data_IF_756804732251
#
_entry.id   IF_756804732251
#
_cell.length_a   1.000
_cell.length_b   1.000
_cell.length_c   1.000
_cell.angle_alpha   90.00
_cell.angle_beta   90.00
_cell.angle_gamma   90.00
#
_symmetry.space_group_name_H-M   'P 1'
#
loop_
_entity.id
_entity.type
_entity.pdbx_description
1 polymer ?
#
# COMPACT_ATOMS: atom_id res chain seq x y z
N UNK A 1 -26.94 7.77 10.99
CA UNK A 1 -25.80 8.24 9.88
C UNK A 1 -25.89 6.66 8.58
N UNK A 2 -25.02 5.88 9.13
CA UNK A 2 -25.08 4.61 8.55
C UNK A 2 -26.64 4.50 7.66
N UNK A 3 -27.83 4.80 8.06
CA UNK A 3 -28.89 4.21 6.73
C UNK A 3 -29.37 5.53 5.72
N UNK A 4 -28.35 6.69 6.22
CA UNK A 4 -28.37 7.48 4.76
C UNK A 4 -27.44 7.21 3.63
N UNK A 5 -26.49 6.25 4.09
CA UNK A 5 -25.23 6.06 3.22
C UNK A 5 -25.67 4.54 2.21
N UNK A 6 -26.47 3.89 2.69
CA UNK A 6 -27.70 2.95 2.23
C UNK A 6 -28.42 2.80 1.15
N UNK A 7 -28.79 4.34 1.76
CA UNK A 7 -29.89 4.95 0.46
C UNK A 7 -28.78 5.68 -0.77
N UNK A 8 -28.22 6.01 -0.43
CA UNK A 8 -27.01 7.01 -1.55
C UNK A 8 -26.76 5.89 -2.55
N UNK A 9 -26.35 4.95 -1.44
CA UNK A 9 -25.75 3.63 -2.52
C UNK A 9 -26.73 2.72 -3.89
N UNK A 10 -27.59 2.65 -2.62
CA UNK A 10 -29.36 2.07 -3.50
C UNK A 10 -29.91 3.34 -4.99
N UNK A 11 -29.48 4.62 -4.69
CA UNK A 11 -29.88 5.63 -5.80
C UNK A 11 -28.64 5.83 -6.90
N UNK A 12 -27.94 5.10 -6.47
CA UNK A 12 -26.66 4.79 -8.15
C UNK A 12 -26.87 3.81 -8.67
N UNK A 13 -27.14 2.12 -8.12
CA UNK A 13 -27.27 1.32 -9.48
C UNK A 13 -25.37 0.90 -9.27
N UNK A 14 -24.72 1.07 -8.15
CA UNK A 14 -23.42 0.11 -8.01
C UNK A 14 -23.60 -0.52 -6.99
N UNK A 15 -23.46 -1.69 -6.73
CA UNK A 15 -23.63 -3.08 -6.64
C UNK A 15 -22.50 -2.98 -5.20
N UNK A 16 -22.95 -2.91 -4.05
CA UNK A 16 -21.50 -3.52 -3.06
C UNK A 16 -20.83 -4.84 -3.28
N UNK A 17 -19.68 -5.35 -2.31
CA UNK A 17 -19.35 -6.38 -2.08
C UNK A 17 -20.24 -7.62 -1.82
N UNK A 18 -21.53 -7.03 -1.19
CA UNK A 18 -22.60 -7.89 -0.27
C UNK A 18 -23.42 -8.45 -1.38
N UNK A 19 -23.82 -7.65 -2.24
CA UNK A 19 -24.89 -7.66 -3.85
C UNK A 19 -24.01 -8.09 -5.05
N UNK A 20 -22.77 -7.78 -5.57
CA UNK A 20 -22.27 -7.90 -6.60
C UNK A 20 -21.94 -9.25 -6.89
N UNK A 21 -22.04 -10.11 -7.86
CA UNK A 21 -22.08 -11.08 -8.88
C UNK A 21 -20.44 -11.57 -8.69
N UNK A 22 -19.75 -10.41 -8.76
CA UNK A 22 -18.14 -10.75 -8.63
C UNK A 22 -17.61 -11.22 -7.56
N UNK A 23 -18.26 -11.59 -6.33
CA UNK A 23 -18.03 -11.81 -4.78
C UNK A 23 -18.32 -12.93 -4.41
N UNK A 24 -17.94 -13.63 -3.74
CA UNK A 24 -18.20 -14.56 -2.83
C UNK A 24 -18.10 -14.78 -1.14
N UNK A 25 -19.07 -15.10 -0.47
CA UNK A 25 -19.65 -14.45 1.05
C UNK A 25 -18.51 -16.18 1.56
N UNK A 26 -17.04 -15.04 2.08
CA UNK A 26 -17.06 -16.24 3.11
C UNK A 26 -16.95 -15.73 4.31
N UNK A 27 -16.34 -17.15 5.15
CA UNK A 27 -16.88 -16.86 6.96
C UNK A 27 -15.37 -17.30 7.55
N UNK A 28 -14.88 -16.38 8.51
CA UNK A 28 -13.67 -17.01 8.86
C UNK A 28 -13.83 -17.79 10.29
N UNK A 29 -13.03 -18.98 10.10
CA UNK A 29 -14.04 -20.46 10.87
C UNK A 29 -13.47 -19.92 12.20
N UNK A 30 -12.39 -18.93 12.52
CA UNK A 30 -12.51 -18.97 14.24
C UNK A 30 -13.31 -17.98 14.61
N UNK A 31 -13.13 -16.77 14.09
CA UNK A 31 -14.16 -15.48 14.23
C UNK A 31 -15.09 -15.33 14.36
N UNK A 32 -15.65 -16.20 13.12
CA UNK A 32 -17.36 -15.78 12.40
C UNK A 32 -16.85 -14.51 11.56
N UNK A 33 -16.13 -13.53 11.50
CA UNK A 33 -16.00 -12.74 10.49
C UNK A 33 -16.34 -13.26 8.98
N UNK A 34 -17.03 -12.15 8.08
CA UNK A 34 -17.83 -12.38 7.17
C UNK A 34 -17.04 -11.06 6.22
N UNK A 35 -16.41 -12.19 5.44
CA UNK A 35 -15.50 -11.46 3.88
C UNK A 35 -16.50 -11.76 2.93
N UNK A 36 -15.96 -11.10 1.70
CA UNK A 36 -16.65 -11.37 0.75
C UNK A 36 -15.30 -11.54 -0.48
N UNK A 37 -15.07 -12.54 -1.04
CA UNK A 37 -13.68 -12.83 -2.11
C UNK A 37 -14.11 -12.83 -3.24
N UNK A 38 -13.12 -11.87 -4.09
CA UNK A 38 -13.44 -11.64 -5.37
C UNK A 38 -13.23 -12.94 -5.89
N UNK A 39 -14.67 -13.32 -7.05
CA UNK A 39 -14.15 -14.41 -8.52
C UNK A 39 -13.70 -13.48 -9.39
N UNK A 40 -12.84 -13.94 -9.91
CA UNK A 40 -12.17 -13.74 -11.26
C UNK A 40 -11.17 -14.59 -12.05
N UNK A 41 -11.38 -14.78 -12.88
CA UNK A 41 -10.40 -16.19 -13.36
C UNK A 41 -10.83 -17.71 -13.23
N UNK A 42 -9.46 -18.23 -13.16
CA UNK A 42 -9.67 -19.57 -12.66
C UNK A 42 -9.02 -20.02 -11.32
N UNK A 43 -10.11 -20.78 -10.43
CA UNK A 43 -9.63 -20.91 -9.21
C UNK A 43 -8.25 -20.77 -8.84
N UNK A 44 -7.14 -21.37 -9.25
CA UNK A 44 -6.08 -21.69 -9.50
C UNK A 44 -4.75 -20.03 -9.75
N UNK A 45 -6.19 -18.89 -10.05
CA UNK A 45 -5.48 -17.75 -10.24
C UNK A 45 -5.69 -16.90 -8.89
N UNK A 46 -3.97 -16.01 -8.84
CA UNK A 46 -3.78 -15.39 -7.66
C UNK A 46 -4.54 -13.63 -8.06
N UNK A 47 -5.24 -13.43 -6.70
CA UNK A 47 -6.01 -11.98 -7.02
C UNK A 47 -5.53 -11.58 -5.64
N UNK A 48 -4.45 -10.34 -5.38
CA UNK A 48 -3.96 -9.79 -4.63
C UNK A 48 -4.30 -8.15 -4.27
N UNK A 49 -4.70 -7.33 -3.30
CA UNK A 49 -4.90 -6.01 -2.71
C UNK A 49 -3.67 -5.34 -3.70
N UNK A 50 -3.67 -4.10 -3.37
CA UNK A 50 -2.57 -3.26 -3.70
C UNK A 50 -1.64 -3.07 -2.48
N UNK A 51 -0.78 -2.47 -2.40
CA UNK A 51 0.35 -2.07 -1.51
C UNK A 51 -0.50 -1.10 -0.25
N UNK A 52 -0.37 -1.88 0.95
CA UNK A 52 -1.20 -1.26 2.23
C UNK A 52 -1.39 0.18 2.12
N UNK A 53 -0.20 0.91 1.60
CA UNK A 53 -0.48 2.61 1.68
C UNK A 53 -1.09 3.40 0.56
N UNK A 54 -1.65 2.21 -0.81
CA UNK A 54 -2.32 2.75 -1.78
C UNK A 54 -3.72 1.85 -1.79
N UNK A 55 -4.52 3.08 -1.31
CA UNK A 55 -6.50 3.10 -1.67
C UNK A 55 -6.50 2.24 -2.87
N UNK A 56 -7.23 0.94 -2.97
CA UNK A 56 -7.39 0.73 -3.79
C UNK A 56 -9.02 0.39 -4.49
N UNK A 57 -9.86 1.15 -3.69
CA UNK A 57 -11.39 1.30 -3.88
C UNK A 57 -11.48 2.37 -4.00
N UNK A 58 -12.08 3.19 -4.91
CA UNK A 58 -13.33 4.33 -4.90
C UNK A 58 -14.07 4.50 -3.97
N UNK A 59 -14.51 5.88 -3.44
CA UNK A 59 -14.94 6.20 -2.21
C UNK A 59 -16.72 5.96 -2.31
N UNK A 60 -17.53 6.08 -4.05
CA UNK A 60 -18.29 5.46 -4.03
C UNK A 60 -18.74 3.98 -3.85
N UNK A 61 -17.21 3.35 -4.31
CA UNK A 61 -17.61 2.06 -3.89
C UNK A 61 -17.32 1.63 -5.32
N UNK A 62 -17.08 2.19 -6.28
CA UNK A 62 -17.48 1.71 -8.07
C UNK A 62 -16.73 0.95 -8.31
N UNK A 63 -15.37 1.33 -8.07
CA UNK A 63 -14.16 0.61 -8.43
C UNK A 63 -13.08 0.01 -7.92
N UNK A 64 -12.79 -1.26 -7.78
CA UNK A 64 -11.64 -2.04 -6.46
C UNK A 64 -10.53 -2.37 -8.05
N UNK A 65 -9.21 -1.77 -7.68
CA UNK A 65 -8.17 -1.50 -8.12
C UNK A 65 -7.36 -2.93 -7.32
N UNK A 66 -7.26 -3.88 -8.23
CA UNK A 66 -6.43 -4.89 -7.69
C UNK A 66 -5.13 -5.59 -8.78
N UNK A 67 -4.09 -6.53 -8.02
CA UNK A 67 -3.14 -7.32 -8.98
C UNK A 67 -4.07 -8.79 -8.92
N UNK A 68 -3.60 -9.52 -9.90
CA UNK A 68 -3.82 -10.72 -10.84
C UNK A 68 -2.83 -10.87 -11.39
N UNK A 69 -2.14 -12.36 -10.94
CA UNK A 69 -1.37 -13.36 -11.47
C UNK A 69 -2.14 -14.88 -11.93
N UNK A 70 -2.10 -15.04 -13.32
CA UNK A 70 -2.62 -15.96 -13.72
C UNK A 70 -1.87 -17.70 -13.65
N UNK A 71 -2.77 -18.34 -12.59
CA UNK A 71 -1.96 -19.62 -12.16
C UNK A 71 -0.51 -19.65 -10.96
N UNK A 72 -0.65 -20.86 -10.67
CA UNK A 72 0.88 -20.90 -10.15
C UNK A 72 2.18 -21.04 -11.41
N UNK A 73 2.02 -20.14 -12.09
CA UNK A 73 3.03 -20.12 -12.96
C UNK A 73 4.62 -20.16 -12.56
N UNK A 74 5.30 -21.72 -11.87
CA UNK A 74 6.02 -22.39 -11.25
C UNK A 74 7.18 -21.55 -11.72
N UNK A 75 7.29 -20.70 -13.27
CA UNK A 75 8.88 -21.02 -13.70
C UNK A 75 8.76 -19.45 -14.64
N UNK A 76 9.39 -18.27 -14.34
CA UNK A 76 9.77 -17.44 -14.41
C UNK A 76 8.52 -16.37 -13.97
N UNK A 77 8.74 -15.05 -14.44
CA UNK A 77 7.98 -13.83 -14.07
C UNK A 77 6.81 -13.56 -15.01
N UNK A 78 5.47 -14.12 -14.75
CA UNK A 78 4.24 -14.39 -15.57
C UNK A 78 3.98 -13.13 -15.11
N UNK A 79 3.33 -11.82 -15.88
CA UNK A 79 2.86 -10.82 -16.04
C UNK A 79 1.99 -10.75 -15.10
N UNK A 80 2.29 -9.77 -13.75
CA UNK A 80 1.71 -9.29 -12.77
C UNK A 80 0.76 -8.55 -13.48
N UNK A 81 -0.83 -8.33 -13.99
CA UNK A 81 -1.90 -7.53 -14.22
C UNK A 81 -2.00 -6.86 -13.43
N UNK A 82 -2.29 -5.52 -13.52
CA UNK A 82 -3.23 -4.58 -12.82
C UNK A 82 -4.56 -4.93 -13.28
N UNK A 83 -5.48 -4.85 -12.55
CA UNK A 83 -6.89 -5.18 -13.19
C UNK A 83 -8.02 -4.03 -12.10
N UNK A 84 -8.93 -3.53 -12.56
CA UNK A 84 -10.26 -2.91 -12.26
C UNK A 84 -11.32 -3.92 -11.70
N UNK A 85 -12.08 -3.98 -11.20
CA UNK A 85 -13.24 -4.41 -11.15
C UNK A 85 -14.69 -3.23 -10.74
N UNK A 86 -15.16 -3.09 -11.85
CA UNK A 86 -16.43 -2.06 -12.24
C UNK A 86 -17.51 -2.65 -11.37
N UNK A 87 -17.91 -2.44 -10.12
CA UNK A 87 -19.22 -2.64 -9.14
C UNK A 87 -20.49 -2.24 -9.50
N UNK A 88 -20.61 -1.42 -10.91
CA UNK A 88 -21.70 -1.04 -11.56
C UNK A 88 -22.36 -1.82 -12.48
N UNK A 89 -21.43 -2.10 -13.21
CA UNK A 89 -21.50 -3.54 -14.38
C UNK A 89 -21.19 -4.65 -13.85
N UNK A 90 -20.98 -5.14 -12.41
CA UNK A 90 -20.12 -6.45 -12.33
C UNK A 90 -19.24 -7.23 -13.45
N UNK A 91 -18.29 -6.08 -14.26
CA UNK A 91 -17.38 -6.82 -14.89
C UNK A 91 -15.51 -6.19 -14.33
N UNK A 92 -14.98 -7.15 -14.94
CA UNK A 92 -13.27 -7.32 -14.51
C UNK A 92 -12.43 -6.68 -16.05
N UNK A 93 -12.08 -5.82 -15.97
CA UNK A 93 -10.91 -5.14 -16.89
C UNK A 93 -9.63 -5.05 -16.44
N UNK A 94 -8.66 -5.23 -17.43
CA UNK A 94 -7.34 -5.26 -17.60
C UNK A 94 -7.20 -3.74 -17.58
N UNK A 95 -6.04 -3.35 -17.00
CA UNK A 95 -5.97 -1.43 -16.67
C UNK A 95 -4.25 -1.99 -17.24
N UNK A 96 -3.40 -0.93 -17.96
CA UNK A 96 -1.90 -0.72 -18.66
C UNK A 96 -1.01 -1.49 -17.30
N UNK A 97 0.11 -1.93 -17.83
CA UNK A 97 1.32 -2.06 -17.11
C UNK A 97 1.47 -0.86 -16.66
N UNK A 98 1.53 -0.55 -14.99
CA UNK A 98 2.14 0.87 -14.41
C UNK A 98 3.89 0.40 -14.38
N UNK A 99 4.41 -0.77 -14.37
CA UNK A 99 6.07 -0.93 -14.05
C UNK A 99 6.50 -0.37 -12.66
N UNK A 100 5.46 0.04 -11.77
CA UNK A 100 5.52 0.44 -10.51
C UNK A 100 3.80 0.54 -9.73
N UNK A 101 4.01 0.69 -8.38
CA UNK A 101 2.86 1.31 -8.08
C UNK A 101 1.88 2.15 -7.97
N UNK A 102 0.83 2.27 -8.54
CA UNK A 102 0.19 3.52 -9.14
C UNK A 102 -0.44 3.94 -7.87
N UNK A 103 -0.29 5.07 -8.17
CA UNK A 103 -1.49 6.23 -7.63
C UNK A 103 -2.96 5.67 -7.92
N UNK A 104 -4.03 5.58 -7.11
CA UNK A 104 -5.41 5.26 -7.10
C UNK A 104 -6.22 6.47 -6.91
N UNK A 105 -6.49 7.42 -7.80
CA UNK A 105 -7.44 8.64 -7.34
C UNK A 105 -8.92 8.06 -7.17
N UNK A 106 -9.44 8.03 -5.80
CA UNK A 106 -10.19 7.20 -5.61
C UNK A 106 -11.73 8.42 -5.15
N UNK A 107 -11.40 8.90 -5.50
CA UNK A 107 -12.76 10.94 -6.08
C UNK A 107 -12.97 10.98 -7.56
N UNK A 108 -11.96 10.58 -8.38
CA UNK A 108 -11.74 11.00 -9.63
C UNK A 108 -12.07 9.68 -10.58
N UNK A 109 -11.49 8.60 -9.90
CA UNK A 109 -11.52 7.44 -10.61
C UNK A 109 -10.98 6.81 -11.71
N UNK A 110 -9.53 7.33 -11.76
CA UNK A 110 -8.52 7.21 -12.49
C UNK A 110 -7.30 6.56 -11.64
N UNK A 111 -6.08 6.14 -12.63
CA UNK A 111 -5.00 5.66 -11.54
C UNK A 111 -3.85 6.70 -12.66
N UNK A 112 -2.68 6.81 -11.71
CA UNK A 112 -1.96 7.65 -12.38
C UNK A 112 -0.43 6.97 -12.02
N UNK A 113 0.68 6.73 -13.10
CA UNK A 113 1.93 5.65 -12.75
C UNK A 113 2.79 6.02 -13.77
N UNK A 114 3.79 5.95 -13.38
CA UNK A 114 4.90 6.02 -14.48
C UNK A 114 5.56 4.21 -14.93
N UNK A 115 6.38 4.69 -16.19
CA UNK A 115 6.76 3.52 -16.78
C UNK A 115 8.22 3.95 -17.27
N UNK A 116 8.87 2.51 -16.97
CA UNK A 116 10.97 3.03 -18.05
C UNK A 116 10.77 2.47 -19.18
N UNK A 117 9.72 1.25 -19.44
CA UNK A 117 10.14 0.70 -20.34
C UNK A 117 8.71 0.52 -21.07
N UNK A 118 8.76 0.28 -22.71
CA UNK A 118 7.78 0.51 -23.50
C UNK A 118 6.91 1.78 -23.29
N UNK A 119 7.35 2.69 -24.17
CA UNK A 119 7.31 4.20 -24.25
C UNK A 119 7.08 5.12 -22.82
N UNK A 120 7.92 5.45 -22.37
CA UNK A 120 8.56 5.71 -21.16
C UNK A 120 7.17 6.82 -20.70
N UNK A 121 7.57 7.56 -19.27
CA UNK A 121 6.78 8.27 -18.78
C UNK A 121 5.97 8.09 -18.17
N UNK A 122 5.09 9.34 -17.47
CA UNK A 122 3.98 9.02 -16.74
C UNK A 122 2.34 9.48 -17.55
N UNK A 123 1.67 8.51 -17.36
CA UNK A 123 0.45 8.26 -17.45
C UNK A 123 -0.90 8.34 -16.69
N UNK A 124 -1.99 8.72 -17.03
CA UNK A 124 -3.40 8.35 -16.43
C UNK A 124 -4.04 7.85 -17.13
N UNK A 125 -4.76 6.95 -16.69
CA UNK A 125 -5.66 6.19 -17.27
C UNK A 125 -7.22 5.70 -16.28
N UNK A 126 -8.00 6.02 -17.07
CA UNK A 126 -9.49 6.41 -15.92
C UNK A 126 -9.97 4.61 -16.23
N UNK A 127 -10.74 4.52 -15.06
CA UNK A 127 -11.40 3.36 -14.21
C UNK A 127 -12.45 2.75 -15.25
N UNK A 128 -13.29 3.80 -15.71
CA UNK A 128 -14.25 3.67 -16.67
C UNK A 128 -13.83 3.21 -18.03
N UNK A 129 -12.76 3.73 -17.97
CA UNK A 129 -12.45 3.75 -20.19
C UNK A 129 -10.61 2.96 -19.99
N UNK A 130 -10.80 1.91 -19.23
CA UNK A 130 -9.60 1.32 -19.30
C UNK A 130 -8.24 0.81 -20.55
N UNK A 131 -8.93 0.97 -21.47
CA UNK A 131 -8.20 0.89 -22.84
C UNK A 131 -7.73 2.44 -23.35
N UNK A 132 -8.06 3.24 -22.60
CA UNK A 132 -7.64 4.24 -22.86
C UNK A 132 -6.56 5.04 -21.69
N UNK A 133 -5.26 4.99 -22.29
CA UNK A 133 -3.95 5.86 -21.83
C UNK A 133 -3.95 7.31 -22.27
N UNK A 134 -3.76 7.95 -21.27
CA UNK A 134 -3.20 9.39 -21.31
C UNK A 134 -1.64 9.70 -21.37
N UNK A 135 -0.71 10.22 -22.22
CA UNK A 135 0.48 10.35 -21.57
C UNK A 135 0.43 11.64 -20.86
N UNK A 136 0.90 11.95 -20.16
CA UNK A 136 1.17 13.31 -18.74
C UNK A 136 2.07 13.85 -19.51
N UNK A 137 3.25 13.29 -19.32
CA UNK A 137 4.93 13.49 -19.64
C UNK A 137 5.78 12.51 -19.78
N UNK A 138 7.07 12.65 -20.16
CA UNK A 138 8.18 12.09 -20.68
C UNK A 138 8.46 12.22 -18.76
N UNK A 139 9.77 10.94 -19.07
CA UNK A 139 10.48 11.31 -17.48
C UNK A 139 11.52 12.03 -17.84
N UNK A 140 11.28 12.61 -16.38
CA UNK A 140 12.52 14.07 -15.57
C UNK A 140 13.53 14.03 -16.86
N UNK A 141 14.04 15.16 -17.34
CA UNK A 141 15.67 15.65 -18.04
C UNK A 141 16.14 15.45 -16.85
N UNK A 142 15.94 16.16 -16.04
CA UNK A 142 17.00 16.35 -14.78
C UNK A 142 17.68 14.67 -13.59
N UNK A 143 16.87 13.52 -14.00
CA UNK A 143 17.01 12.30 -13.70
C UNK A 143 17.97 11.78 -14.68
N UNK A 144 17.49 11.97 -15.80
CA UNK A 144 18.33 11.12 -16.84
C UNK A 144 19.32 11.42 -17.47
N UNK A 145 19.66 13.19 -17.16
CA UNK A 145 21.11 13.46 -17.08
C UNK A 145 22.16 13.17 -16.28
N UNK A 146 21.27 13.13 -14.89
CA UNK A 146 22.02 12.03 -13.99
C UNK A 146 22.92 10.96 -14.04
N UNK A 147 22.20 10.13 -14.85
CA UNK A 147 22.43 8.55 -15.89
C UNK A 147 21.23 7.83 -16.00
N UNK A 148 21.52 6.81 -15.37
CA UNK A 148 20.34 5.59 -16.08
C UNK A 148 19.36 5.39 -14.83
N UNK A 149 18.08 5.93 -15.22
CA UNK A 149 17.15 5.40 -14.10
C UNK A 149 16.79 4.12 -13.81
N UNK A 150 16.88 3.42 -12.81
CA UNK A 150 16.47 2.52 -11.96
C UNK A 150 14.79 2.09 -11.92
N UNK A 151 14.27 3.23 -11.30
CA UNK A 151 13.19 3.05 -10.91
C UNK A 151 12.64 5.08 -10.40
N UNK A 152 11.12 4.45 -10.75
CA UNK A 152 10.63 6.47 -10.42
C UNK A 152 10.18 6.74 -9.11
N UNK A 153 9.61 6.05 -8.84
CA UNK A 153 8.95 5.49 -7.08
C UNK A 153 8.90 4.34 -6.94
N UNK A 154 8.66 4.48 -5.47
CA UNK A 154 8.19 2.72 -4.53
C UNK A 154 6.91 2.88 -4.80
N UNK A 155 5.96 4.13 -4.34
CA UNK A 155 4.92 4.24 -4.48
C UNK A 155 4.49 5.60 -4.92
N UNK A 156 3.59 5.84 -5.32
CA UNK A 156 3.45 6.73 -6.58
C UNK A 156 2.18 7.56 -5.51
N UNK A 157 2.46 8.62 -5.21
CA UNK A 157 1.97 9.77 -4.29
C UNK A 157 1.78 10.98 -4.89
N UNK A 158 0.31 11.56 -5.21
CA UNK A 158 0.45 13.19 -5.72
C UNK A 158 0.05 14.22 -4.74
N UNK A 159 0.27 15.02 -5.20
CA UNK A 159 -0.34 16.96 -4.62
C UNK A 159 -1.97 16.61 -4.51
N UNK A 160 -2.20 17.44 -3.49
CA UNK A 160 -3.72 17.23 -3.35
C UNK A 160 -4.73 17.63 -4.47
N UNK A 161 -4.27 18.59 -5.37
CA UNK A 161 -4.62 19.54 -6.78
C UNK A 161 -4.29 18.20 -7.94
N UNK A 162 -3.54 17.06 -7.65
CA UNK A 162 -3.20 16.17 -8.52
C UNK A 162 -2.61 16.81 -9.62
N UNK A 163 -1.74 17.90 -9.19
CA UNK A 163 -0.77 18.82 -10.62
C UNK A 163 0.69 17.96 -10.41
N UNK A 164 1.06 17.42 -9.21
CA UNK A 164 2.75 16.90 -9.10
C UNK A 164 2.63 15.62 -8.92
N UNK A 165 3.32 14.68 -8.86
CA UNK A 165 3.80 13.49 -8.36
C UNK A 165 5.10 13.29 -7.79
N UNK A 166 4.96 12.66 -5.99
CA UNK A 166 6.37 12.45 -5.60
C UNK A 166 6.77 11.55 -5.68
N UNK A 167 8.23 11.86 -6.00
CA UNK A 167 9.34 10.79 -6.92
C UNK A 167 10.06 10.56 -5.71
N UNK A 168 10.45 9.16 -5.33
CA UNK A 168 11.95 8.60 -4.63
C UNK A 168 12.61 8.12 -5.61
N UNK A 169 13.10 8.50 -6.62
CA UNK A 169 13.60 7.76 -7.90
C UNK A 169 14.87 7.25 -7.76
N UNK A 170 15.33 6.31 -8.21
CA UNK A 170 16.86 5.38 -7.94
C UNK A 170 17.65 5.71 -9.57
N UNK A 171 18.59 6.44 -9.40
CA UNK A 171 19.34 6.67 -10.86
C UNK A 171 21.19 6.14 -10.41
N UNK A 172 21.46 5.43 -11.83
CA UNK A 172 22.91 4.78 -11.57
C UNK A 172 22.99 5.95 -12.49
N UNK A 173 24.29 6.36 -11.68
CA UNK A 173 25.24 7.63 -12.34
C UNK A 173 26.54 6.96 -13.48
N UNK A 174 27.08 7.46 -14.19
CA UNK A 174 28.25 7.23 -15.40
C UNK A 174 29.65 6.64 -14.67
N UNK A 175 29.70 6.78 -13.34
CA UNK A 175 30.39 5.87 -12.62
C UNK A 175 30.39 5.10 -11.41
N UNK A 176 29.14 4.42 -11.99
CA UNK A 176 28.20 3.17 -11.30
C UNK A 176 27.95 3.45 -9.78
N UNK A 177 28.07 5.19 -9.26
CA UNK A 177 27.20 5.07 -8.24
C UNK A 177 25.81 5.22 -8.13
N UNK A 178 24.86 4.61 -7.00
CA UNK A 178 23.61 4.70 -7.28
C UNK A 178 22.83 6.16 -6.27
N UNK A 179 22.57 7.08 -6.60
CA UNK A 179 22.11 8.23 -6.43
C UNK A 179 20.17 7.84 -6.11
N UNK A 180 19.51 8.45 -4.58
CA UNK A 180 18.68 8.36 -4.54
C UNK A 180 17.92 9.63 -4.43
N UNK A 181 17.14 9.98 -5.66
CA UNK A 181 16.59 11.51 -5.69
C UNK A 181 15.40 11.51 -5.02
N UNK A 182 14.90 12.52 -4.50
CA UNK A 182 13.56 12.85 -3.85
C UNK A 182 13.17 14.33 -4.26
N UNK A 183 11.29 14.42 -4.40
CA UNK A 183 11.23 15.22 -5.08
C UNK A 183 9.69 15.74 -6.25
N UNK A 184 9.42 17.17 -6.63
CA UNK A 184 8.09 16.74 -6.97
C UNK A 184 8.02 16.94 -8.65
N UNK A 185 7.78 16.01 -9.56
CA UNK A 185 7.39 15.98 -10.92
C UNK A 185 5.98 16.90 -11.28
N UNK A 186 6.38 17.71 -11.81
CA UNK A 186 4.67 18.62 -12.54
C UNK A 186 4.48 17.51 -13.53
N UNK A 187 3.09 17.00 -13.33
CA UNK A 187 2.82 16.10 -14.36
C UNK A 187 2.19 17.01 -15.39
N UNK A 188 1.74 18.17 -16.08
CA UNK A 188 1.68 18.69 -17.10
C UNK A 188 2.77 18.97 -18.28
N UNK A 189 3.83 19.13 -17.28
CA UNK A 189 5.12 19.66 -18.08
C UNK A 189 6.10 18.86 -18.09
N UNK A 190 6.37 17.86 -17.08
CA UNK A 190 7.53 17.54 -17.08
C UNK A 190 8.77 18.04 -16.23
N UNK A 191 8.74 19.07 -15.78
CA UNK A 191 9.85 19.79 -14.71
C UNK A 191 9.75 19.35 -13.38
N UNK A 192 11.01 18.47 -13.23
CA UNK A 192 10.94 18.02 -11.90
C UNK A 192 11.64 19.07 -10.60
N UNK A 193 10.87 19.14 -9.41
CA UNK A 193 11.69 19.86 -8.68
C UNK A 193 12.76 19.05 -7.29
N UNK A 194 13.75 18.94 -7.94
CA UNK A 194 14.53 18.01 -6.37
C UNK A 194 14.86 18.73 -4.91
N UNK A 195 14.15 17.84 -4.11
CA UNK A 195 14.32 18.22 -2.78
C UNK A 195 15.59 17.77 -2.18
N UNK A 196 16.45 17.07 -3.18
CA UNK A 196 17.91 16.20 -2.54
C UNK A 196 17.95 15.05 -2.89
N UNK A 197 19.34 14.94 -2.98
CA UNK A 197 19.88 13.32 -3.25
C UNK A 197 20.51 13.25 -2.00
N UNK A 198 20.59 11.45 -1.30
CA UNK A 198 21.24 10.55 -1.16
C UNK A 198 22.20 9.63 -1.84
N UNK A 199 22.80 9.70 -1.59
CA UNK A 199 23.90 8.09 -1.81
C UNK A 199 23.41 6.66 -0.72
N UNK A 200 22.83 6.83 0.23
CA UNK A 200 22.07 5.57 1.00
C UNK A 200 20.71 5.09 0.42
N UNK A 201 20.29 3.94 0.40
CA UNK A 201 18.88 3.71 0.04
C UNK A 201 18.07 4.16 0.61
N UNK A 202 17.21 5.68 -0.44
CA UNK A 202 15.81 6.14 0.90
C UNK A 202 14.66 5.45 -0.22
N UNK A 203 13.77 5.31 0.00
CA UNK A 203 12.70 4.79 -0.60
C UNK A 203 11.23 4.57 0.01
N UNK A 204 9.91 3.63 -0.18
CA UNK A 204 9.30 4.32 0.24
C UNK A 204 8.60 5.60 0.35
N UNK A 205 8.66 6.53 -0.22
CA UNK A 205 8.68 8.71 -0.61
C UNK A 205 6.89 7.73 -0.43
N UNK A 206 6.85 8.70 0.37
CA UNK A 206 4.98 8.87 0.92
C UNK A 206 4.37 10.33 0.94
N UNK A 207 4.03 11.23 -0.21
CA UNK A 207 3.99 12.81 0.15
C UNK A 207 2.45 12.97 1.18
N UNK A 208 2.69 13.89 2.20
CA UNK A 208 1.53 14.14 3.46
C UNK A 208 0.21 14.18 2.38
N UNK A 209 -0.82 13.44 3.00
CA UNK A 209 -2.05 13.57 2.05
C UNK A 209 -2.62 15.19 2.15
N UNK A 210 -1.95 16.01 3.06
CA UNK A 210 -2.49 17.42 3.07
C UNK A 210 -1.87 18.72 3.34
N UNK A 211 -0.42 18.01 2.83
CA UNK A 211 0.89 18.63 2.79
C UNK A 211 1.56 18.78 1.94
N UNK A 212 1.84 19.62 0.79
CA UNK A 212 2.25 19.20 -0.77
C UNK A 212 3.87 20.08 -0.19
N UNK A 213 4.32 19.90 0.76
CA UNK A 213 5.74 20.04 0.96
C UNK A 213 6.43 19.56 1.72
N UNK A 214 5.96 18.22 2.32
CA UNK A 214 6.02 16.80 3.11
C UNK A 214 6.36 15.81 2.40
N UNK A 215 7.04 15.19 3.39
CA UNK A 215 7.08 13.52 2.35
C UNK A 215 7.55 12.80 3.79
N UNK A 216 7.38 11.46 3.60
CA UNK A 216 7.96 10.41 4.56
C UNK A 216 8.73 9.91 3.44
N UNK A 217 9.43 9.18 4.01
CA UNK A 217 10.82 8.19 3.26
C UNK A 217 11.29 7.42 4.36
N UNK A 218 11.89 5.90 3.90
CA UNK A 218 12.24 5.35 4.26
C UNK A 218 13.68 4.43 4.16
N UNK A 219 14.87 4.81 5.37
CA UNK A 219 16.16 4.37 5.13
C UNK A 219 16.04 2.94 5.25
N UNK A 220 16.19 1.95 4.21
CA UNK A 220 16.30 0.61 4.00
C UNK A 220 17.62 0.19 4.46
N UNK A 221 17.79 -0.31 5.65
CA UNK A 221 18.56 -1.59 6.12
C UNK A 221 19.64 -2.35 5.21
N UNK A 222 18.83 -3.19 4.32
CA UNK A 222 19.25 -4.12 3.79
C UNK A 222 19.81 -3.83 2.19
N UNK A 223 20.15 -2.96 2.16
CA UNK A 223 21.06 -2.32 1.19
C UNK A 223 22.12 -1.03 1.64
N UNK A 224 22.40 -1.22 2.92
CA UNK A 224 23.63 -0.48 3.77
C UNK A 224 25.02 -1.32 2.96
N UNK A 225 25.91 -0.20 2.67
CA UNK A 225 27.10 -0.97 2.25
C UNK A 225 27.73 -1.86 3.14
N UNK A 226 28.75 -2.64 2.17
CA UNK A 226 29.24 -3.26 3.41
C UNK A 226 30.18 -2.81 4.53
N UNK A 227 30.14 -2.88 5.59
CA UNK A 227 30.46 -2.28 6.70
C UNK A 227 30.50 -1.29 7.23
N UNK A 228 29.13 -0.78 6.61
CA UNK A 228 27.88 -0.08 6.96
C UNK A 228 26.83 -0.80 8.13
N UNK A 229 27.09 -0.87 9.57
CA UNK A 229 26.28 -0.97 10.20
C UNK A 229 25.64 0.02 11.58
N UNK A 230 25.22 0.67 11.06
CA UNK A 230 24.57 1.55 12.08
C UNK A 230 24.18 1.32 13.26
N UNK A 231 23.09 -0.12 13.33
CA UNK A 231 23.00 -0.77 14.17
C UNK A 231 24.22 -0.90 15.21
N UNK A 232 25.51 -1.37 14.88
CA UNK A 232 26.68 -1.22 15.56
C UNK A 232 27.70 0.25 16.09
N UNK A 233 27.06 0.98 15.28
CA UNK A 233 27.62 2.66 15.54
C UNK A 233 26.80 3.37 16.72
N UNK A 234 25.08 2.46 16.00
CA UNK A 234 24.38 4.31 16.95
C UNK A 234 23.61 2.74 18.04
N UNK A 235 23.58 1.67 17.84
CA UNK A 235 22.51 0.92 18.59
C UNK A 235 20.58 1.23 18.04
N UNK A 236 20.76 2.03 16.93
CA UNK A 236 19.56 2.00 16.60
C UNK A 236 19.38 1.94 14.98
N UNK A 237 17.94 1.88 14.68
CA UNK A 237 18.24 1.82 13.09
C UNK A 237 17.40 3.51 12.91
N UNK A 238 18.08 4.61 11.95
CA UNK A 238 17.75 5.87 11.50
C UNK A 238 16.79 5.90 10.45
N UNK A 239 15.52 4.64 10.06
CA UNK A 239 14.95 4.48 8.95
C UNK A 239 13.82 5.36 8.77
N UNK A 240 13.11 6.25 9.97
CA UNK A 240 12.24 7.25 9.39
C UNK A 240 12.26 8.39 8.83
N UNK A 241 12.39 9.29 8.26
CA UNK A 241 12.41 10.29 7.49
C UNK A 241 11.74 11.49 6.95
N UNK A 242 11.58 12.45 7.50
CA UNK A 242 10.57 13.78 7.16
C UNK A 242 11.66 13.99 6.17
N UNK A 243 11.05 14.52 4.85
CA UNK A 243 11.72 15.27 3.89
C UNK A 243 10.95 16.30 3.21
N UNK A 244 11.48 17.56 3.04
CA UNK A 244 11.17 18.46 2.30
C UNK A 244 11.54 19.49 1.78
N UNK A 245 11.25 20.65 0.74
CA UNK A 245 11.93 21.13 -0.28
C UNK A 245 13.31 21.62 0.22
N UNK A 246 14.11 21.65 -1.07
CA UNK A 246 15.35 22.90 -0.36
C UNK A 246 16.72 21.26 0.37
N UNK A 247 16.21 20.10 0.35
CA UNK A 247 17.24 19.01 1.11
C UNK A 247 16.94 19.06 2.44
N UNK A 248 15.77 19.50 3.57
CA UNK A 248 16.03 19.77 4.73
C UNK A 248 15.30 18.10 4.93
N UNK A 249 15.55 17.38 5.81
CA UNK A 249 15.86 16.40 6.20
C UNK A 249 15.50 16.42 8.11
N UNK A 250 15.15 15.77 8.58
CA UNK A 250 13.93 15.27 9.87
C UNK A 250 14.39 14.23 10.07
N UNK A 251 15.20 13.65 10.79
CA UNK A 251 15.09 12.00 11.19
C UNK A 251 13.73 11.94 12.34
N UNK A 252 13.18 11.36 12.00
CA UNK A 252 12.14 10.87 13.20
C UNK A 252 12.74 9.39 13.97
N UNK A 253 13.26 9.49 15.14
CA UNK A 253 13.40 8.08 15.70
C UNK A 253 12.09 7.16 16.37
N UNK A 254 12.29 5.83 15.95
CA UNK A 254 11.64 5.11 16.60
C UNK A 254 11.56 5.08 17.77
N UNK A 255 10.33 4.93 18.80
CA UNK A 255 9.79 4.84 20.35
C UNK A 255 11.11 3.67 20.68
N UNK A 256 11.84 4.04 21.85
CA UNK A 256 12.62 2.95 22.06
C UNK A 256 14.19 2.67 21.05
N UNK A 257 14.37 3.80 20.47
CA UNK A 257 15.07 3.01 19.02
C UNK A 257 14.96 1.85 18.58
N UNK A 258 13.84 1.25 18.74
CA UNK A 258 13.58 0.07 17.92
C UNK A 258 13.55 0.39 16.11
N UNK A 259 13.61 -0.96 15.34
CA UNK A 259 13.33 -0.95 13.87
C UNK A 259 12.10 -0.65 13.56
N UNK A 260 11.59 0.57 13.24
CA UNK A 260 10.87 0.72 12.39
C UNK A 260 10.82 0.02 10.75
N UNK A 261 9.53 -0.31 10.50
CA UNK A 261 9.37 -0.90 8.99
C UNK A 261 7.54 -0.71 8.67
N UNK A 262 7.44 -0.16 7.40
CA UNK A 262 5.80 -0.07 7.07
C UNK A 262 5.35 1.08 7.35
N UNK A 263 6.26 1.71 7.20
CA UNK A 263 5.43 3.37 7.20
C UNK A 263 4.21 4.10 6.94
N UNK A 264 3.33 4.38 7.22
CA UNK A 264 2.09 5.08 6.59
C UNK A 264 1.40 5.92 7.22
N UNK A 265 1.00 7.50 6.31
CA UNK A 265 0.40 8.33 6.68
C UNK A 265 -1.08 8.23 7.16
N UNK A 266 -1.91 9.03 8.16
CA UNK A 266 -2.92 9.08 8.43
C UNK A 266 -3.29 10.20 7.27
N UNK A 267 -4.68 9.42 7.11
CA UNK A 267 -5.17 10.29 6.10
C UNK A 267 -5.25 11.64 5.84
N UNK A 268 -5.51 12.23 7.73
CA UNK A 268 -5.81 13.90 7.94
C UNK A 268 -4.32 14.53 8.22
N UNK A 269 -2.95 13.49 7.62
CA UNK A 269 -1.62 13.75 7.72
C UNK A 269 -1.08 14.64 8.74
N UNK A 270 -1.81 14.59 10.13
CA UNK A 270 -1.00 15.10 11.21
C UNK A 270 -0.07 14.17 12.12
N UNK A 271 -0.22 12.65 11.62
CA UNK A 271 0.81 12.03 11.66
C UNK A 271 0.94 10.29 11.10
N UNK A 272 1.81 9.84 11.64
CA UNK A 272 2.11 8.42 10.87
C UNK A 272 1.89 7.42 11.64
N UNK A 273 1.67 6.37 10.89
CA UNK A 273 2.23 4.85 11.54
C UNK A 273 3.22 4.09 11.23
N UNK A 274 4.01 2.93 11.96
CA UNK A 274 4.72 1.84 11.86
C UNK A 274 4.25 0.82 11.96
N UNK A 275 5.45 -0.17 11.91
CA UNK A 275 5.08 -1.40 12.57
C UNK A 275 6.59 -1.58 13.42
N UNK A 276 6.77 -1.73 15.00
CA UNK A 276 7.68 -1.57 14.94
C UNK A 276 8.64 -2.87 15.99
N UNK A 277 9.82 -3.42 16.17
CA UNK A 277 10.48 -4.05 16.50
C UNK A 277 11.34 -3.66 18.41
N UNK A 278 11.38 -4.46 19.21
CA UNK A 278 11.00 -5.77 19.40
C UNK A 278 9.49 -6.01 19.67
N UNK A 279 9.09 -7.18 19.66
CA UNK A 279 7.07 -7.13 19.89
C UNK A 279 6.11 -6.80 18.56
N UNK A 280 7.16 -6.29 17.82
CA UNK A 280 6.17 -5.85 16.75
C UNK A 280 4.68 -5.29 16.46
N UNK A 281 4.61 -4.63 17.09
CA UNK A 281 3.39 -4.04 17.62
C UNK A 281 3.01 -2.72 16.19
N UNK A 282 1.74 -1.99 16.15
CA UNK A 282 2.08 -0.58 15.43
C UNK A 282 2.04 0.09 16.05
N UNK A 283 2.76 1.03 16.14
CA UNK A 283 3.23 2.45 16.62
C UNK A 283 2.41 3.83 15.54
N UNK A 284 2.18 5.06 16.58
CA UNK A 284 2.24 6.53 15.84
C UNK A 284 2.95 6.78 16.52
N UNK A 285 3.31 8.38 15.72
CA UNK A 285 3.89 9.16 15.77
C UNK A 285 2.91 10.55 15.29
N UNK A 286 2.68 11.12 16.15
CA UNK A 286 2.05 12.57 16.03
C UNK A 286 3.04 13.59 15.61
N UNK A 287 3.20 14.47 14.71
CA UNK A 287 3.89 15.39 13.80
C UNK A 287 3.70 16.78 15.04
N UNK A 288 2.88 17.35 15.66
CA UNK A 288 2.50 18.57 16.27
C UNK A 288 3.12 18.25 17.71
N UNK A 289 3.00 17.21 18.18
CA UNK A 289 3.58 17.15 19.99
C UNK A 289 4.64 16.10 19.80
N UNK A 290 5.30 14.85 18.45
CA UNK A 290 6.12 14.50 18.87
C UNK A 290 5.99 13.28 19.58
N UNK A 291 5.14 13.10 19.87
CA UNK A 291 4.51 11.98 20.88
C UNK A 291 4.36 10.51 19.96
N UNK A 292 4.74 9.65 20.53
CA UNK A 292 4.94 8.15 20.03
C UNK A 292 3.94 7.21 20.80
N UNK A 293 3.34 6.45 20.54
CA UNK A 293 2.13 6.03 21.07
C UNK A 293 2.03 4.53 20.57
N UNK A 294 2.01 3.40 21.15
CA UNK A 294 1.27 2.13 20.88
C UNK A 294 -0.39 2.03 20.45
N UNK A 295 -0.44 2.07 19.22
CA UNK A 295 -2.05 2.11 18.82
C UNK A 295 -2.68 0.95 18.35
N UNK A 296 -1.79 -0.37 18.36
CA UNK A 296 -2.34 -1.92 18.07
C UNK A 296 -1.80 -2.51 19.13
N UNK A 297 -2.76 -3.64 19.82
CA UNK A 297 -1.96 -4.72 21.06
C UNK A 297 -1.55 -5.94 20.54
N UNK A 298 -1.72 -5.84 18.55
CA UNK A 298 -1.44 -7.39 18.30
C UNK A 298 -0.17 -7.36 18.10
N UNK A 299 0.50 -8.48 18.79
CA UNK A 299 2.12 -8.41 18.64
C UNK A 299 2.02 -9.35 17.10
N UNK A 300 3.39 -9.02 16.60
CA UNK A 300 3.66 -9.76 15.64
C UNK A 300 3.85 -9.26 13.76
N UNK A 301 2.68 -7.71 14.36
CA UNK A 301 2.78 -6.77 12.73
C UNK A 301 3.62 -6.98 11.84
N UNK A 302 3.05 -6.39 10.76
CA UNK A 302 4.18 -6.40 9.42
C UNK A 302 3.82 -5.41 8.55
N UNK A 303 2.55 -5.27 8.25
CA UNK A 303 1.83 -4.00 7.89
C UNK A 303 0.80 -3.30 8.54
N UNK A 304 0.67 -2.44 8.48
CA UNK A 304 -0.17 -1.38 9.19
C UNK A 304 -1.11 -0.52 8.46
N UNK A 305 -2.28 -0.21 8.95
CA UNK A 305 -2.92 1.19 7.90
C UNK A 305 -4.16 1.09 9.24
N UNK A 306 -4.49 2.79 9.16
CA UNK A 306 -5.45 3.55 10.34
C UNK A 306 -6.65 3.96 9.37
N UNK A 307 -8.15 4.04 10.09
CA UNK A 307 -8.91 4.08 9.92
C UNK A 307 -9.33 5.78 9.68
N UNK A 308 -9.93 6.19 8.53
CA UNK A 308 -9.72 7.84 8.79
C UNK A 308 -10.27 8.36 9.78
N UNK A 309 -10.66 8.20 10.54
CA UNK A 309 -11.16 8.98 11.69
C UNK A 309 -10.36 8.43 13.01
N UNK A 310 -9.11 7.87 12.62
CA UNK A 310 -7.88 7.10 13.84
C UNK A 310 -8.91 6.08 14.61
N UNK A 311 -10.09 5.98 14.39
CA UNK A 311 -10.02 4.94 15.56
C UNK A 311 -9.89 3.60 15.41
N UNK A 312 -9.58 3.44 14.49
CA UNK A 312 -9.42 2.06 13.71
C UNK A 312 -7.93 1.27 13.24
N UNK A 313 -7.68 0.28 13.48
CA UNK A 313 -6.05 -0.51 13.17
C UNK A 313 -6.72 -1.76 12.25
N UNK A 314 -5.80 -1.63 11.01
CA UNK A 314 -5.52 -3.25 10.47
C UNK A 314 -4.08 -3.49 10.57
N UNK A 315 -3.83 -4.93 10.83
CA UNK A 315 -2.62 -5.18 10.73
C UNK A 315 -2.69 -7.26 10.50
N UNK A 316 -1.81 -6.91 9.44
CA UNK A 316 -1.37 -8.56 9.09
C UNK A 316 -0.69 -8.89 9.74
N UNK A 317 -0.48 -10.10 10.72
CA UNK A 317 0.71 -10.18 11.46
C UNK A 317 1.61 -11.97 11.10
N UNK A 318 2.34 -11.77 11.20
CA UNK A 318 3.91 -12.76 10.89
C UNK A 318 4.00 -13.48 12.51
N UNK A 319 4.38 -14.30 12.78
CA UNK A 319 4.83 -15.30 14.13
C UNK A 319 6.44 -15.75 13.71
N UNK A 320 6.18 -16.07 12.41
CA UNK A 320 7.13 -16.41 12.00
C UNK A 320 8.33 -15.49 11.30
N UNK A 321 9.42 -15.89 11.13
CA UNK A 321 10.42 -15.32 9.96
C UNK A 321 9.80 -15.18 8.29
N UNK A 322 9.30 -14.18 7.98
CA UNK A 322 9.08 -13.60 6.52
C UNK A 322 10.01 -14.71 5.69
N UNK A 323 8.97 -15.08 4.60
CA UNK A 323 9.36 -15.87 3.48
C UNK A 323 9.22 -17.45 3.55
N UNK A 324 9.19 -18.13 4.94
CA UNK A 324 9.31 -19.48 5.29
C UNK A 324 8.56 -20.04 5.24
N UNK A 325 7.42 -19.74 4.73
CA UNK A 325 6.24 -20.95 5.05
C UNK A 325 5.32 -20.32 6.16
N UNK A 326 5.65 -18.47 6.19
CA UNK A 326 5.11 -17.76 7.08
C UNK A 326 3.43 -17.85 7.09
N UNK A 327 2.76 -18.22 8.31
CA UNK A 327 1.17 -17.91 8.38
C UNK A 327 0.64 -17.00 8.73
N UNK A 328 0.23 -16.18 7.66
CA UNK A 328 -0.17 -14.96 8.31
C UNK A 328 -1.86 -15.08 8.71
N UNK A 329 -2.07 -14.02 9.33
CA UNK A 329 -3.51 -13.73 9.93
C UNK A 329 -3.61 -12.21 9.78
N UNK A 330 -5.02 -12.01 9.23
CA UNK A 330 -5.46 -9.89 9.30
C UNK A 330 -6.16 -9.72 10.49
N UNK A 331 -6.18 -8.74 11.07
CA UNK A 331 -6.34 -8.30 12.71
C UNK A 331 -7.16 -7.03 12.48
N UNK A 332 -8.37 -6.92 12.46
CA UNK A 332 -8.87 -5.41 13.19
C UNK A 332 -8.46 -4.90 14.39
N UNK A 333 -8.29 -3.76 15.14
CA UNK A 333 -8.28 -3.85 16.25
C UNK A 333 -8.66 -1.95 16.72
N UNK A 334 -9.63 -2.20 17.50
CA UNK A 334 -10.52 -0.73 18.15
C UNK A 334 -9.87 -0.43 18.78
N UNK A 335 -8.87 1.15 18.86
CA UNK A 335 -7.92 1.23 19.79
C UNK A 335 -9.05 2.17 21.30
N UNK A 336 -10.57 1.93 20.74
CA UNK A 336 -11.11 3.00 22.02
C UNK A 336 -11.63 1.77 23.34
N UNK A 337 -12.00 0.53 22.73
CA UNK A 337 -12.43 -0.70 23.36
C UNK A 337 -10.50 -1.58 23.96
N UNK A 338 -10.02 -1.33 23.16
CA UNK A 338 -8.30 -1.93 22.91
C UNK A 338 -9.09 -3.79 22.94
N UNK A 339 -10.07 -3.93 21.91
CA UNK A 339 -9.99 -5.28 21.47
C UNK A 339 -9.96 -5.18 20.47
N UNK A 340 -9.36 -6.74 19.67
CA UNK A 340 -9.11 -6.85 18.55
C UNK A 340 -10.01 -8.52 17.66
N UNK A 341 -10.64 -8.43 16.69
CA UNK A 341 -10.81 -9.64 16.24
C UNK A 341 -9.91 -9.83 14.81
N UNK A 342 -10.39 -11.16 14.48
CA UNK A 342 -9.58 -11.47 13.14
C UNK A 342 -9.94 -11.66 12.16
N UNK A 343 -9.92 -10.91 11.36
CA UNK A 343 -10.66 -10.93 9.88
C UNK A 343 -10.39 -12.05 9.13
N UNK A 344 -8.93 -12.61 9.19
CA UNK A 344 -8.88 -13.74 8.35
C UNK A 344 -7.77 -14.42 9.70
N UNK A 345 -8.18 -15.63 9.87
CA UNK A 345 -7.70 -16.38 10.93
C UNK A 345 -6.61 -17.42 10.16
N UNK A 346 -7.18 -17.86 9.41
CA UNK A 346 -6.26 -19.37 8.76
C UNK A 346 -5.01 -19.29 8.30
N UNK A 347 -4.09 -19.62 8.62
CA UNK A 347 -2.34 -19.94 8.41
C UNK A 347 -2.08 -20.71 7.72
N UNK A 348 -2.74 -20.96 6.15
CA UNK A 348 -1.99 -22.16 5.84
C UNK A 348 -0.74 -22.39 5.21
N UNK A 349 -0.09 -23.13 5.27
CA UNK A 349 1.53 -22.78 5.14
C UNK A 349 1.59 -22.38 3.43
N UNK A 350 2.11 -21.41 3.62
CA UNK A 350 2.62 -20.96 2.06
C UNK A 350 3.39 -21.90 1.45
N UNK A 351 3.38 -21.81 -0.22
CA UNK A 351 4.24 -22.47 -0.64
C UNK A 351 5.82 -22.22 -0.75
N UNK A 352 7.27 -23.24 -0.42
CA UNK A 352 8.19 -22.64 0.06
C UNK A 352 8.37 -21.78 -1.16
N UNK A 353 9.60 -20.90 -1.01
CA UNK A 353 9.58 -19.55 -1.67
C UNK A 353 10.10 -19.83 -2.84
N UNK A 354 11.21 -21.10 -3.08
CA UNK A 354 11.52 -20.98 -4.64
C UNK A 354 10.64 -22.33 -5.39
N UNK A 355 9.24 -22.45 -4.88
CA UNK A 355 8.02 -22.90 -5.52
C UNK A 355 6.82 -21.48 -5.94
N UNK A 356 7.73 -20.30 -5.04
CA UNK A 356 6.15 -19.22 -4.92
C UNK A 356 7.04 -18.45 -6.48
N UNK A 357 6.04 -18.63 -7.66
CA UNK A 357 6.68 -17.55 -8.87
C UNK A 357 6.12 -16.11 -7.85
N UNK A 358 7.21 -14.87 -7.85
CA UNK A 358 6.46 -13.93 -7.96
C UNK A 358 5.39 -12.98 -7.05
N UNK A 359 4.27 -14.14 -6.51
CA UNK A 359 3.59 -13.74 -5.73
C UNK A 359 4.14 -12.76 -4.02
N UNK A 360 3.89 -11.80 -4.14
CA UNK A 360 3.86 -11.06 -2.93
C UNK A 360 3.44 -11.31 -1.29
N UNK A 361 3.13 -12.32 -0.79
CA UNK A 361 2.53 -13.30 -0.01
C UNK A 361 1.67 -12.76 1.13
N UNK A 362 2.29 -10.77 1.22
CA UNK A 362 1.75 -10.21 2.32
C UNK A 362 0.23 -10.15 2.24
N UNK A 363 -0.21 -9.84 3.01
CA UNK A 363 -1.98 -9.98 3.07
C UNK A 363 -2.25 -8.39 2.78
N UNK A 364 -0.96 -7.16 3.18
CA UNK A 364 -1.20 -5.39 2.79
C UNK A 364 -2.44 -5.05 3.47
N UNK A 365 -3.48 -5.79 4.76
CA UNK A 365 -4.44 -4.69 5.07
C UNK A 365 -4.83 -3.40 4.93
N UNK A 366 -5.66 -2.62 4.36
CA UNK A 366 -5.90 -1.03 4.28
C UNK A 366 -7.38 -1.05 4.19
N UNK A 367 -7.83 0.60 4.75
CA UNK A 367 -9.20 0.92 4.77
C UNK A 367 -9.26 1.26 3.69
N UNK A 368 -10.36 1.44 3.17
CA UNK A 368 -11.33 1.72 1.51
C UNK A 368 -12.76 2.20 1.29
N UNK A 369 -12.99 2.81 0.97
CA UNK A 369 -14.40 4.21 1.04
C UNK A 369 -14.54 4.45 2.53
N UNK A 370 -13.60 5.93 2.42
CA UNK A 370 -13.98 6.13 3.86
C UNK A 370 -14.08 5.36 5.01
N UNK A 371 -13.13 4.31 5.43
CA UNK A 371 -13.20 3.57 6.26
C UNK A 371 -14.71 2.22 5.92
N UNK A 372 -15.45 2.45 5.77
CA UNK A 372 -16.10 1.52 5.23
C UNK A 372 -16.26 -0.23 5.51
N UNK A 373 -15.24 -0.32 4.31
CA UNK A 373 -14.39 -1.38 4.67
C UNK A 373 -12.97 -1.89 4.34
N UNK A 374 -12.38 -3.19 4.87
CA UNK A 374 -10.97 -3.30 4.74
C UNK A 374 -11.09 -4.23 3.61
N UNK A 375 -9.84 -3.93 2.85
CA UNK A 375 -9.51 -4.44 1.43
C UNK A 375 -8.22 -5.46 2.14
N UNK A 376 -8.03 -6.77 1.86
CA UNK A 376 -6.85 -7.69 1.88
C UNK A 376 -6.28 -8.38 1.02
N UNK A 377 -5.20 -9.67 1.27
CA UNK A 377 -4.95 -10.21 0.30
C UNK A 377 -5.34 -11.44 1.47
N UNK A 378 -6.00 -12.70 1.06
CA UNK A 378 -5.96 -13.73 2.10
C UNK A 378 -5.22 -14.93 1.63
N UNK A 379 -4.85 -16.10 2.12
CA UNK A 379 -4.27 -16.83 1.57
C UNK A 379 -5.49 -18.33 1.48
N UNK A 380 -6.06 -18.87 0.41
CA UNK A 380 -6.77 -19.93 0.64
C UNK A 380 -6.14 -21.16 0.85
N UNK A 381 -6.57 -22.53 1.26
CA UNK A 381 -6.21 -23.54 1.56
C UNK A 381 -5.52 -24.70 0.68
N UNK A 382 -5.69 -24.16 -0.88
CA UNK A 382 -4.82 -24.76 -1.85
C UNK A 382 -3.75 -24.08 -2.12
N UNK A 383 -2.99 -22.52 -1.07
CA UNK A 383 -2.39 -21.62 -1.20
C UNK A 383 -1.95 -20.93 -2.16
N UNK A 384 -3.22 -20.69 -2.84
CA UNK A 384 -3.30 -19.43 -3.55
C UNK A 384 -3.97 -17.85 -3.04
N UNK A 385 -3.81 -17.12 -3.69
CA UNK A 385 -4.25 -15.92 -2.73
C UNK A 385 -5.42 -15.12 -3.15
N UNK A 386 -6.09 -14.94 -2.72
CA UNK A 386 -7.44 -14.05 -3.07
C UNK A 386 -7.81 -12.69 -2.14
N UNK A 387 -8.27 -11.87 -2.89
CA UNK A 387 -8.95 -10.63 -2.47
C UNK A 387 -9.83 -10.40 -1.94
N UNK A 388 -9.94 -10.10 -0.79
CA UNK A 388 -11.33 -9.97 0.67
C UNK A 388 -11.00 -8.48 0.87
N UNK A 389 -12.94 -8.46 0.95
CA UNK A 389 -13.28 -6.99 1.00
C UNK A 389 -14.16 -7.44 2.42
N UNK A 390 -14.32 -6.62 3.75
CA UNK A 390 -14.39 -7.12 4.91
C UNK A 390 -15.20 -5.58 5.40
N UNK A 391 -16.82 -5.79 5.36
CA UNK A 391 -17.31 -4.87 5.99
C UNK A 391 -16.75 -4.29 7.46
N UNK A 392 -16.55 -2.97 7.29
CA UNK A 392 -15.98 -2.26 9.06
C UNK A 392 -16.83 -2.63 10.20
N UNK A 393 -18.51 -2.35 9.77
CA UNK A 393 -19.75 -2.29 11.07
C UNK A 393 -19.92 -3.45 11.55
N UNK A 394 -19.69 -4.96 10.79
CA UNK A 394 -19.57 -6.09 11.76
C UNK A 394 -18.05 -6.28 12.50
N UNK A 395 -16.94 -5.85 12.21
CA UNK A 395 -16.00 -5.67 13.24
C UNK A 395 -16.48 -4.67 14.34
N UNK A 396 -16.54 -3.33 13.82
CA UNK A 396 -16.62 -2.27 14.90
C UNK A 396 -17.60 -3.08 16.07
N UNK A 397 -18.56 -4.18 15.72
CA UNK A 397 -19.71 -4.74 16.45
C UNK A 397 -18.94 -5.58 17.45
N UNK A 398 -18.08 -6.42 16.95
CA UNK A 398 -17.52 -7.20 17.44
C UNK A 398 -16.52 -7.22 18.76
N UNK A 399 -15.97 -6.13 18.64
CA UNK A 399 -15.08 -5.50 19.48
C UNK A 399 -15.09 -4.40 20.34
N UNK A 400 -16.86 -4.33 20.36
CA UNK A 400 -17.58 -3.60 21.43
C UNK A 400 -18.41 -3.94 22.22
N UNK A 401 -17.93 -3.90 23.11
CA UNK A 401 -18.52 -4.41 24.63
C UNK A 401 -20.18 -4.87 24.28
#
# INVERSE_FOLDING_TARGET
MIANLMLAAALTGVHTPETSKLFERRTDPESGVVSYSLVYGAPDDNRQSLYFVTKSMTEDGRFLVFNYTKGNERKGRGPRKLMVADLLKDEVHELGDPGMIPFVDCKKDYIVYGRLKQKPGFYRQNLDDPGREIKLCDIPGALTEMGRVRYLATHLTLTRDRSKAFLDASVIAPNGATNYVQGLLTLANGVFESWGTTDFFCNHGQLNPVRDDLALCAWEEAWLKPGQDYKKTTGWYPRMWLVEPGGKRTLVPARDRNCASHEVWDDDGRGFSWCGRPGDYVYHHDLATGRQERWCGIAGARHNNVSPDNRYVVCDEAPERWWRGCKWRVAFWNRETERGVWIYSTRPALMPREKQSRLHPDPHPHFVMNGRYVVCTANNADGHMDLYVTPVDQLVKMTTP
#
